data_IF_651756832874
#
_entry.id   IF_651756832874
#
_cell.length_a   1.000
_cell.length_b   1.000
_cell.length_c   1.000
_cell.angle_alpha   90.00
_cell.angle_beta   90.00
_cell.angle_gamma   90.00
#
_symmetry.space_group_name_H-M   'P 1'
#
loop_
_entity.id
_entity.type
_entity.pdbx_description
1 polymer ?
#
# COMPACT_ATOMS: atom_id res chain seq x y z
N UNK A 1 10.56 -13.53 38.54
CA UNK A 1 9.92 -14.81 37.49
C UNK A 1 8.70 -14.37 36.94
N UNK A 2 7.33 -14.60 37.63
CA UNK A 2 6.18 -14.33 37.13
C UNK A 2 6.17 -13.01 35.62
N UNK A 3 7.32 -12.46 36.38
CA UNK A 3 6.20 -10.65 35.61
C UNK A 3 7.24 -10.93 34.30
N UNK A 4 8.72 -11.22 34.13
CA UNK A 4 9.40 -11.63 33.20
C UNK A 4 8.89 -12.69 32.35
N UNK A 5 8.56 -13.18 32.98
CA UNK A 5 7.68 -14.43 32.07
C UNK A 5 6.41 -13.79 30.68
N UNK A 6 5.83 -13.35 31.78
CA UNK A 6 4.39 -12.65 31.49
C UNK A 6 4.84 -11.43 30.20
N UNK A 7 6.02 -10.43 30.41
CA UNK A 7 6.77 -9.45 29.51
C UNK A 7 6.81 -10.43 28.15
N UNK A 8 8.05 -11.36 28.04
CA UNK A 8 8.44 -12.16 27.42
C UNK A 8 7.37 -13.07 26.55
N UNK A 9 6.28 -13.67 26.98
CA UNK A 9 5.46 -14.20 26.35
C UNK A 9 4.74 -13.09 25.91
N UNK A 10 4.24 -11.87 26.12
CA UNK A 10 3.72 -10.57 25.42
C UNK A 10 4.28 -10.55 24.04
N UNK A 11 5.55 -9.99 24.49
CA UNK A 11 6.42 -9.63 23.17
C UNK A 11 6.89 -11.04 21.88
N UNK A 12 5.94 -12.08 22.18
CA UNK A 12 6.16 -13.47 21.54
C UNK A 12 5.13 -13.55 20.83
N UNK A 13 3.84 -13.22 21.71
CA UNK A 13 2.50 -13.21 21.14
C UNK A 13 2.62 -12.28 20.04
N UNK A 14 2.96 -10.87 20.45
CA UNK A 14 2.47 -9.77 19.22
C UNK A 14 3.43 -9.93 18.56
N UNK A 15 4.60 -10.49 18.35
CA UNK A 15 5.69 -10.79 16.92
C UNK A 15 5.12 -11.89 16.16
N UNK A 16 4.14 -12.70 16.63
CA UNK A 16 3.36 -13.87 15.65
C UNK A 16 2.24 -12.97 15.47
N UNK A 17 1.57 -12.36 16.07
CA UNK A 17 -0.02 -12.21 15.29
C UNK A 17 0.59 -10.73 14.19
N UNK A 18 1.65 -9.77 14.68
CA UNK A 18 2.53 -8.86 13.71
C UNK A 18 2.48 -9.58 12.33
N UNK A 19 3.41 -10.68 12.20
CA UNK A 19 3.28 -11.46 11.41
C UNK A 19 2.58 -12.12 10.67
N UNK A 20 1.71 -12.47 11.12
CA UNK A 20 0.34 -13.18 10.45
C UNK A 20 -0.82 -12.27 9.87
N UNK A 21 -0.74 -11.40 10.67
CA UNK A 21 -1.67 -10.42 10.71
C UNK A 21 -1.38 -8.75 9.76
N UNK A 22 -2.05 -8.59 8.61
CA UNK A 22 -1.20 -7.59 7.89
C UNK A 22 -1.57 -5.97 8.66
N UNK A 23 -3.45 -6.41 8.98
CA UNK A 23 -3.73 -4.80 9.69
C UNK A 23 -3.03 -4.14 11.22
N UNK A 24 -2.49 -5.34 11.81
CA UNK A 24 -1.88 -5.15 12.89
C UNK A 24 -1.00 -4.37 12.75
N UNK A 25 -0.05 -3.67 12.39
CA UNK A 25 1.04 -2.87 11.56
C UNK A 25 0.61 -1.28 11.89
N UNK A 26 -1.17 -1.21 11.80
CA UNK A 26 -1.36 0.11 11.60
C UNK A 26 -1.96 0.90 13.47
N UNK A 27 -2.30 -0.47 13.98
CA UNK A 27 -3.42 -0.40 15.22
C UNK A 27 -1.86 -0.35 16.05
N UNK A 28 -0.62 -1.26 16.09
CA UNK A 28 0.48 -0.85 16.70
C UNK A 28 0.93 0.62 16.92
N UNK A 29 1.29 1.11 15.41
CA UNK A 29 1.60 2.20 14.63
C UNK A 29 0.85 3.06 15.92
N UNK A 30 -0.73 3.22 15.93
CA UNK A 30 -1.72 4.10 16.30
C UNK A 30 -1.12 4.52 18.16
N UNK A 31 -0.89 2.59 18.80
CA UNK A 31 -0.55 2.61 19.49
C UNK A 31 0.18 3.56 20.50
N UNK A 32 1.74 2.87 19.84
CA UNK A 32 2.82 4.09 19.60
C UNK A 32 2.69 6.03 20.03
N UNK A 33 1.98 6.24 19.08
CA UNK A 33 1.36 7.35 19.14
C UNK A 33 0.83 7.63 19.96
N UNK A 34 -0.50 7.48 20.38
CA UNK A 34 -1.00 7.66 21.58
C UNK A 34 -0.61 7.84 22.85
N UNK A 35 0.47 6.96 22.91
CA UNK A 35 1.55 6.72 24.34
C UNK A 35 2.61 7.63 24.52
N UNK A 36 2.69 7.74 22.95
CA UNK A 36 3.96 9.34 23.11
C UNK A 36 3.33 10.04 23.49
N UNK A 37 2.29 10.96 22.63
CA UNK A 37 1.36 12.14 23.13
C UNK A 37 1.06 12.20 24.97
N UNK A 38 0.59 10.25 25.29
CA UNK A 38 0.70 10.95 26.51
C UNK A 38 1.97 11.21 27.50
N UNK A 39 3.10 10.30 26.98
CA UNK A 39 3.91 10.79 27.65
C UNK A 39 4.90 12.09 27.44
N UNK A 40 4.06 13.09 26.37
CA UNK A 40 4.03 14.32 26.24
C UNK A 40 3.43 15.18 27.38
N UNK A 41 2.13 15.03 27.36
CA UNK A 41 1.39 15.62 28.57
C UNK A 41 1.57 14.87 29.87
N UNK A 42 2.16 13.94 30.16
CA UNK A 42 2.90 13.56 31.96
C UNK A 42 3.88 14.43 31.77
N UNK A 43 4.65 14.78 30.86
CA UNK A 43 5.89 14.97 30.78
C UNK A 43 6.25 16.70 30.98
N UNK A 44 5.02 17.45 30.62
CA UNK A 44 4.80 18.16 30.56
C UNK A 44 4.22 18.87 32.46
N UNK A 45 2.93 17.73 33.01
CA UNK A 45 2.31 18.24 34.26
C UNK A 45 3.78 17.64 35.33
N UNK A 46 4.74 16.94 34.76
CA UNK A 46 5.65 16.33 35.80
C UNK A 46 6.42 17.86 36.37
N UNK A 47 6.93 18.64 35.56
CA UNK A 47 7.41 20.15 35.58
C UNK A 47 6.89 20.67 36.77
N UNK A 48 5.56 20.39 37.24
CA UNK A 48 4.99 21.54 38.00
C UNK A 48 4.66 20.45 39.18
N UNK A 49 4.28 19.67 39.46
CA UNK A 49 4.05 17.83 39.97
C UNK A 49 5.21 16.84 39.90
N UNK A 50 5.37 16.17 41.15
CA UNK A 50 6.23 15.13 41.31
C UNK A 50 5.35 13.89 41.04
N UNK A 51 5.63 13.20 40.06
CA UNK A 51 4.65 12.08 39.72
C UNK A 51 5.14 10.71 39.69
N UNK A 52 4.86 9.54 39.74
CA UNK A 52 4.79 8.16 40.22
C UNK A 52 5.64 8.00 39.19
N UNK A 53 7.12 7.34 39.45
CA UNK A 53 7.67 6.72 38.17
C UNK A 53 6.75 5.78 37.50
N UNK A 54 6.51 4.77 37.59
CA UNK A 54 4.79 3.79 36.89
C UNK A 54 4.42 4.55 35.87
N UNK A 55 4.16 6.26 35.77
CA UNK A 55 3.47 6.47 34.71
C UNK A 55 4.26 6.71 33.78
N UNK A 56 5.55 6.75 33.67
CA UNK A 56 6.39 6.91 32.51
C UNK A 56 6.84 5.53 32.18
N UNK A 57 7.20 4.82 33.08
CA UNK A 57 7.74 3.35 32.59
C UNK A 57 6.40 2.47 32.21
N UNK A 58 5.20 2.60 32.17
CA UNK A 58 3.90 1.76 31.71
C UNK A 58 4.06 2.03 30.19
N UNK A 59 4.01 3.15 29.88
CA UNK A 59 3.79 3.69 28.36
C UNK A 59 4.99 3.13 27.81
N UNK A 60 6.12 3.53 28.06
CA UNK A 60 7.39 2.69 27.94
C UNK A 60 7.64 1.74 27.44
N UNK A 61 7.14 0.99 28.31
CA UNK A 61 7.06 -0.58 28.12
C UNK A 61 5.71 -1.20 27.07
N UNK A 62 4.75 -0.07 26.64
CA UNK A 62 3.95 -0.78 25.71
C UNK A 62 4.24 -0.45 24.73
N UNK A 63 5.49 0.77 24.18
CA UNK A 63 5.91 1.49 22.84
C UNK A 63 6.95 0.17 22.97
N UNK A 64 7.67 -0.25 23.78
CA UNK A 64 8.89 -1.10 23.40
C UNK A 64 8.50 -2.62 22.97
N UNK A 65 6.70 -2.86 23.05
CA UNK A 65 6.24 -3.83 22.68
C UNK A 65 5.90 -3.92 21.20
N UNK A 66 5.18 -2.89 21.01
CA UNK A 66 4.65 -2.48 20.04
C UNK A 66 5.71 -2.16 18.96
N UNK A 67 6.50 -1.48 18.72
CA UNK A 67 8.08 -1.26 18.12
C UNK A 67 8.63 -2.91 17.82
N UNK A 68 8.62 -4.15 18.49
CA UNK A 68 8.88 -5.19 18.45
C UNK A 68 7.87 -5.56 17.54
N UNK A 69 6.63 -5.80 17.40
CA UNK A 69 5.40 -6.13 16.24
C UNK A 69 5.76 -5.70 15.07
N UNK A 70 5.91 -4.22 15.02
CA UNK A 70 5.93 -3.31 13.95
C UNK A 70 6.91 -4.08 12.91
N UNK A 71 8.27 -3.84 13.93
CA UNK A 71 9.83 -4.79 13.45
C UNK A 71 9.32 -6.39 12.68
N UNK A 72 8.81 -7.53 13.69
CA UNK A 72 8.57 -8.07 13.15
C UNK A 72 7.48 -8.37 12.07
N UNK A 73 6.57 -7.19 11.76
CA UNK A 73 5.60 -7.38 10.54
C UNK A 73 6.40 -6.69 8.81
N UNK A 74 7.48 -6.16 9.37
CA UNK A 74 8.58 -6.22 7.89
C UNK A 74 8.96 -7.09 7.30
N UNK A 75 9.24 -8.48 8.30
CA UNK A 75 8.96 -10.04 7.43
C UNK A 75 8.12 -10.77 7.06
N UNK A 76 6.84 -10.06 7.23
CA UNK A 76 5.56 -11.12 6.74
C UNK A 76 6.08 -10.95 5.18
N UNK A 77 5.70 -12.89 4.08
CA UNK A 77 5.64 -12.44 3.40
C UNK A 77 5.26 -11.69 2.37
N UNK A 78 5.64 -11.30 1.11
CA UNK A 78 4.39 -10.70 0.05
C UNK A 78 4.09 -12.35 -0.20
N UNK A 79 2.38 -12.08 -0.64
CA UNK A 79 1.92 -13.02 -1.54
C UNK A 79 1.97 -13.04 -2.71
N UNK A 80 2.10 -14.14 -3.61
CA UNK A 80 2.73 -14.15 -5.52
C UNK A 80 2.22 -12.75 -6.00
N UNK A 81 2.72 -12.76 -6.73
CA UNK A 81 2.33 -11.00 -7.29
C UNK A 81 1.39 -11.25 -8.73
N UNK A 82 1.53 -12.75 -9.14
CA UNK A 82 1.01 -13.07 -9.76
C UNK A 82 0.21 -14.27 -9.94
N UNK A 83 -0.90 -14.95 -10.97
CA UNK A 83 -1.56 -16.43 -10.84
C UNK A 83 -1.15 -16.62 -12.86
N UNK A 84 -1.57 -17.75 -12.74
CA UNK A 84 -1.63 -18.65 -14.14
C UNK A 84 -2.98 -19.51 -13.96
N UNK A 85 -3.74 -18.70 -13.89
CA UNK A 85 -5.21 -19.49 -14.83
C UNK A 85 -5.40 -19.51 -15.51
N UNK A 86 -6.29 -20.42 -15.98
CA UNK A 86 -6.92 -20.54 -17.26
C UNK A 86 -8.12 -19.23 -17.92
N UNK A 87 -8.19 -18.59 -16.96
CA UNK A 87 -8.93 -17.34 -17.37
C UNK A 87 -8.24 -15.80 -17.41
N UNK A 88 -8.34 -15.35 -18.44
CA UNK A 88 -7.58 -14.11 -18.38
C UNK A 88 -7.84 -13.30 -17.31
N UNK A 89 -9.28 -13.01 -16.98
CA UNK A 89 -9.79 -11.75 -16.43
C UNK A 89 -9.19 -12.07 -14.44
N UNK A 90 -9.44 -13.68 -14.30
CA UNK A 90 -8.85 -13.74 -13.07
C UNK A 90 -7.03 -13.43 -12.74
N UNK A 91 -6.79 -13.34 -14.20
CA UNK A 91 -5.17 -12.97 -13.67
C UNK A 91 -4.98 -11.78 -13.83
N UNK A 92 -5.66 -10.83 -14.50
CA UNK A 92 -6.01 -9.98 -14.17
C UNK A 92 -6.03 -8.80 -13.14
N UNK A 93 -7.49 -9.53 -12.72
CA UNK A 93 -7.61 -9.04 -11.33
C UNK A 93 -6.64 -9.17 -10.15
N UNK A 94 -6.25 -10.86 -10.53
CA UNK A 94 -5.15 -10.93 -9.43
C UNK A 94 -3.88 -9.85 -8.98
N UNK A 95 -3.16 -9.96 -10.63
CA UNK A 95 -2.07 -8.38 -10.90
C UNK A 95 -2.59 -7.42 -10.00
N UNK A 96 -3.82 -7.13 -10.76
CA UNK A 96 -4.30 -5.44 -9.85
C UNK A 96 -4.33 -5.73 -8.45
N UNK A 97 -5.30 -6.41 -8.14
CA UNK A 97 -5.42 -6.60 -6.17
C UNK A 97 -4.16 -6.67 -5.13
N UNK A 98 -3.39 -7.72 -5.83
CA UNK A 98 -1.71 -7.81 -5.33
C UNK A 98 -0.83 -6.55 -5.72
N UNK A 99 -0.98 -5.73 -6.37
CA UNK A 99 -0.25 -4.51 -6.97
C UNK A 99 -0.91 -3.28 -5.64
N UNK A 100 -1.94 -3.11 -5.66
CA UNK A 100 -2.80 -2.02 -4.77
C UNK A 100 -2.39 -3.02 -3.13
N UNK A 101 -2.00 -4.38 -3.07
CA UNK A 101 -2.11 -4.51 -1.57
C UNK A 101 -1.01 -4.50 -1.10
N UNK A 102 -0.03 -4.60 -2.18
CA UNK A 102 1.61 -4.34 -1.71
C UNK A 102 1.70 -2.85 -1.51
N UNK A 103 1.44 -1.87 -2.10
CA UNK A 103 1.03 -0.58 -1.44
C UNK A 103 0.55 0.07 -0.06
N UNK A 104 -0.05 -1.12 -0.03
CA UNK A 104 -0.61 -0.56 1.09
C UNK A 104 0.00 -1.44 2.17
N UNK A 105 1.36 -2.29 2.06
CA UNK A 105 2.14 -2.67 2.82
C UNK A 105 3.31 -1.57 3.80
N UNK A 106 3.25 -1.83 5.03
CA UNK A 106 4.42 -0.77 5.60
C UNK A 106 5.41 -1.03 5.15
N UNK A 107 5.92 -2.25 5.20
CA UNK A 107 7.31 -2.55 4.52
C UNK A 107 7.80 -2.00 2.90
N UNK A 108 6.69 -1.34 2.37
CA UNK A 108 6.88 -1.21 0.99
C UNK A 108 7.07 0.96 1.13
N UNK A 109 6.82 1.15 2.35
CA UNK A 109 7.80 2.35 2.36
C UNK A 109 9.01 2.57 3.39
N UNK A 110 9.92 1.44 3.04
CA UNK A 110 10.51 1.24 3.77
C UNK A 110 11.82 0.51 2.77
N UNK A 111 12.53 1.72 2.13
CA UNK A 111 13.69 0.77 0.70
C UNK A 111 14.14 -0.60 0.87
N UNK A 112 14.75 -0.66 2.38
CA UNK A 112 15.24 -1.98 2.44
C UNK A 112 14.44 -3.23 2.44
N UNK A 113 13.34 -3.25 3.01
CA UNK A 113 12.28 -4.12 3.18
C UNK A 113 11.44 -4.22 1.65
N UNK A 114 11.22 -3.05 1.09
CA UNK A 114 10.30 -2.71 -0.31
C UNK A 114 10.94 -4.06 -1.39
N UNK A 115 9.95 -4.61 -1.99
CA UNK A 115 9.89 -5.50 -3.13
C UNK A 115 9.04 -5.10 -4.35
N UNK A 116 8.60 -3.94 -4.57
CA UNK A 116 7.94 -3.36 -5.06
C UNK A 116 7.95 -3.21 -6.80
N UNK A 117 9.35 -2.52 -6.58
CA UNK A 117 9.74 -2.74 -8.43
C UNK A 117 9.87 -4.12 -8.70
N UNK A 118 10.61 -4.95 -8.09
CA UNK A 118 11.05 -6.54 -8.83
C UNK A 118 9.35 -7.04 -9.04
N UNK A 119 8.40 -6.40 -8.30
CA UNK A 119 7.35 -7.28 -8.33
C UNK A 119 6.36 -6.99 -9.59
N UNK A 120 6.72 -5.28 -9.27
CA UNK A 120 5.74 -4.76 -10.71
C UNK A 120 6.33 -5.10 -11.79
N UNK A 121 7.69 -5.44 -11.90
CA UNK A 121 8.15 -6.13 -12.98
C UNK A 121 7.40 -7.73 -13.91
N UNK A 122 7.31 -8.55 -12.61
CA UNK A 122 7.12 -9.39 -12.87
C UNK A 122 5.11 -9.68 -13.02
N UNK A 123 4.74 -8.66 -12.59
CA UNK A 123 3.29 -8.14 -13.30
C UNK A 123 3.12 -7.63 -14.65
N UNK A 124 3.95 -6.54 -15.05
CA UNK A 124 4.42 -5.78 -16.30
C UNK A 124 4.46 -7.06 -17.45
N UNK A 125 5.31 -7.56 -17.01
CA UNK A 125 5.40 -9.57 -17.98
C UNK A 125 5.00 -9.76 -18.20
N UNK A 126 3.70 -9.85 -17.30
CA UNK A 126 2.69 -11.05 -17.51
C UNK A 126 1.55 -10.38 -18.64
N UNK A 127 1.02 -9.04 -17.87
CA UNK A 127 0.09 -7.81 -18.63
C UNK A 127 0.81 -7.49 -19.88
N UNK A 128 1.92 -7.38 -20.28
CA UNK A 128 2.73 -7.51 -21.73
C UNK A 128 2.04 -8.48 -22.97
N UNK A 129 2.28 -9.38 -21.77
CA UNK A 129 1.89 -10.90 -23.07
C UNK A 129 0.34 -11.05 -23.28
N UNK A 130 -0.39 -10.47 -22.42
CA UNK A 130 -1.87 -10.66 -22.25
C UNK A 130 -2.44 -9.41 -23.44
N UNK A 131 -1.58 -8.07 -23.28
CA UNK A 131 -1.85 -7.41 -24.26
C UNK A 131 -1.83 -7.64 -25.29
N UNK A 132 -0.34 -7.87 -25.85
CA UNK A 132 -0.17 -8.31 -27.28
C UNK A 132 -1.06 -9.66 -27.97
N UNK A 133 -1.43 -10.30 -27.15
CA UNK A 133 -2.69 -11.34 -27.54
C UNK A 133 -3.95 -10.41 -28.00
N UNK A 134 -4.10 -9.61 -27.82
CA UNK A 134 -5.56 -8.38 -28.54
C UNK A 134 -6.50 -9.42 -27.56
N UNK A 135 -6.45 -9.31 -25.89
CA UNK A 135 -7.64 -10.57 -25.49
C UNK A 135 -8.36 -9.41 -24.19
N UNK A 136 -7.93 -8.30 -24.20
CA UNK A 136 -8.78 -7.19 -23.40
C UNK A 136 -9.68 -6.54 -24.23
N UNK A 137 -10.92 -7.26 -24.29
CA UNK A 137 -12.35 -7.12 -24.58
C UNK A 137 -13.40 -6.09 -23.11
N UNK A 138 -12.81 -7.13 -22.46
CA UNK A 138 -13.53 -6.22 -21.15
C UNK A 138 -13.20 -5.08 -20.33
N UNK A 139 -14.70 -3.77 -19.96
CA UNK A 139 -13.76 -2.64 -19.81
C UNK A 139 -13.18 -2.55 -17.88
N UNK A 140 -13.69 -3.96 -17.49
CA UNK A 140 -12.81 -4.43 -16.11
C UNK A 140 -11.17 -4.76 -16.57
N UNK A 141 -11.71 -5.80 -17.28
CA UNK A 141 -9.97 -6.14 -17.79
C UNK A 141 -8.93 -5.31 -18.43
N UNK A 142 -9.75 -4.39 -18.94
CA UNK A 142 -8.83 -2.81 -19.06
C UNK A 142 -8.44 -2.02 -18.31
N UNK A 143 -9.16 -1.56 -17.16
CA UNK A 143 -8.75 -1.21 -16.14
C UNK A 143 -7.89 -1.53 -15.03
N UNK A 144 -7.89 -2.92 -14.79
CA UNK A 144 -6.94 -3.78 -14.18
C UNK A 144 -5.36 -3.80 -14.90
N UNK A 145 -5.54 -3.94 -16.16
CA UNK A 145 -4.74 -4.10 -17.23
C UNK A 145 -4.20 -2.64 -17.31
N UNK A 146 -4.55 -1.43 -17.27
CA UNK A 146 -4.34 -0.08 -17.19
C UNK A 146 -3.26 0.03 -15.88
N UNK A 147 -4.00 -0.14 -14.60
CA UNK A 147 -3.17 0.15 -13.55
C UNK A 147 -2.18 -0.97 -13.14
N UNK A 148 -2.15 -1.74 -13.96
CA UNK A 148 -0.49 -2.54 -13.89
C UNK A 148 0.46 -1.87 -14.63
N UNK A 149 0.18 -1.09 -16.14
CA UNK A 149 0.39 -0.40 -16.64
C UNK A 149 0.83 0.90 -16.30
N UNK A 150 0.13 1.57 -15.66
CA UNK A 150 -0.21 2.69 -15.12
C UNK A 150 1.78 2.42 -14.14
N UNK A 151 1.89 1.85 -13.15
CA UNK A 151 3.45 1.62 -12.59
C UNK A 151 4.51 1.09 -13.04
N UNK A 152 4.60 1.02 -14.38
CA UNK A 152 5.49 0.77 -15.10
C UNK A 152 6.86 2.16 -15.25
N UNK A 153 7.65 1.99 -15.69
CA UNK A 153 9.13 2.31 -15.88
C UNK A 153 9.43 3.52 -16.92
N UNK A 154 8.79 3.33 -18.27
CA UNK A 154 8.87 3.87 -18.85
C UNK A 154 7.26 4.43 -20.21
N UNK A 155 7.83 4.93 -20.96
CA UNK A 155 6.63 6.23 -21.41
C UNK A 155 5.38 5.63 -22.07
N UNK A 156 6.05 4.42 -22.96
CA UNK A 156 5.50 3.41 -23.69
C UNK A 156 4.14 3.05 -22.77
N UNK A 157 4.43 1.98 -22.11
CA UNK A 157 3.47 1.78 -20.98
C UNK A 157 2.32 3.00 -20.70
N UNK A 158 2.69 3.86 -20.08
CA UNK A 158 2.17 4.97 -19.66
C UNK A 158 1.32 5.53 -20.65
N UNK A 159 2.17 5.30 -22.11
CA UNK A 159 0.40 5.54 -22.88
C UNK A 159 -0.37 4.40 -22.99
N UNK A 160 0.03 3.05 -22.82
CA UNK A 160 -1.03 2.03 -23.21
C UNK A 160 -1.98 2.00 -21.65
N UNK A 161 -1.26 2.19 -20.39
CA UNK A 161 -2.06 2.80 -19.38
C UNK A 161 -3.03 3.81 -19.44
N UNK A 162 -3.29 5.02 -20.25
CA UNK A 162 -3.72 5.94 -20.71
C UNK A 162 -5.09 5.73 -21.43
N UNK A 163 -4.54 4.72 -22.45
CA UNK A 163 -5.59 4.22 -23.59
C UNK A 163 -6.67 3.47 -22.90
N UNK A 164 -5.79 2.01 -22.54
CA UNK A 164 -6.67 1.21 -21.54
C UNK A 164 -7.78 2.06 -20.37
N UNK A 165 -7.39 2.84 -19.69
CA UNK A 165 -8.02 3.84 -18.86
C UNK A 165 -8.77 4.74 -18.75
N UNK A 166 -8.76 4.81 -20.16
CA UNK A 166 -10.16 5.75 -21.16
C UNK A 166 -10.61 4.75 -21.32
N UNK A 167 -10.48 4.12 -22.36
CA UNK A 167 -11.80 2.70 -22.72
C UNK A 167 -12.31 2.43 -21.06
N UNK A 168 -11.91 1.78 -20.17
CA UNK A 168 -12.48 1.22 -19.49
C UNK A 168 -13.34 2.42 -18.51
N UNK A 169 -13.30 4.30 -18.78
CA UNK A 169 -13.63 4.54 -18.34
C UNK A 169 -14.77 5.56 -19.10
N UNK A 170 -14.78 5.54 -19.98
CA UNK A 170 -15.96 5.52 -21.11
C UNK A 170 -17.08 4.08 -21.83
N UNK A 171 -16.49 3.08 -21.21
CA UNK A 171 -17.42 2.47 -20.99
C UNK A 171 -18.81 2.49 -19.51
N UNK A 172 -20.25 2.03 -20.69
CA UNK A 172 -21.30 2.19 -19.40
C UNK A 172 -21.35 1.67 -18.40
N UNK A 173 -20.85 0.61 -17.82
CA UNK A 173 -20.40 0.01 -16.82
C UNK A 173 -19.70 0.60 -16.01
N UNK A 174 -18.55 1.37 -16.24
CA UNK A 174 -17.40 1.53 -15.50
C UNK A 174 -17.53 3.46 -15.55
N UNK A 175 -18.57 4.21 -16.21
CA UNK A 175 -18.31 5.60 -16.00
C UNK A 175 -18.56 6.27 -15.01
N UNK A 176 -19.13 5.56 -14.25
CA UNK A 176 -19.44 6.22 -12.94
C UNK A 176 -18.07 5.89 -11.63
N UNK A 177 -17.44 4.97 -12.23
CA UNK A 177 -16.77 4.56 -10.95
C UNK A 177 -15.76 5.41 -10.82
N UNK A 178 -15.72 5.94 -9.57
CA UNK A 178 -14.46 6.98 -9.09
C UNK A 178 -12.63 6.67 -9.54
N UNK A 179 -12.60 5.51 -9.08
CA UNK A 179 -11.33 4.98 -9.16
C UNK A 179 -10.95 4.82 -10.76
N UNK A 180 -11.68 4.44 -11.29
CA UNK A 180 -11.15 4.51 -12.93
C UNK A 180 -11.33 5.56 -13.61
N UNK A 181 -12.39 6.88 -13.84
CA UNK A 181 -12.32 8.17 -13.44
C UNK A 181 -10.99 8.64 -12.84
N UNK A 182 -10.31 8.43 -11.88
CA UNK A 182 -9.05 8.74 -11.32
C UNK A 182 -7.98 8.59 -12.20
N UNK A 183 -7.97 6.62 -12.79
CA UNK A 183 -6.89 6.26 -13.27
C UNK A 183 -6.71 7.09 -14.57
N UNK A 184 -7.81 7.14 -15.36
CA UNK A 184 -8.02 7.94 -16.52
C UNK A 184 -6.98 9.11 -16.61
N UNK A 185 -7.30 10.13 -15.45
CA UNK A 185 -6.55 11.10 -15.67
C UNK A 185 -5.32 11.21 -15.02
N UNK A 186 -5.18 10.24 -13.68
CA UNK A 186 -3.73 9.89 -13.89
C UNK A 186 -2.42 9.23 -14.36
N UNK A 187 -3.42 8.01 -15.55
CA UNK A 187 -2.33 7.86 -15.91
C UNK A 187 -1.87 8.30 -17.45
N UNK A 188 -3.24 9.55 -17.73
CA UNK A 188 -3.04 10.58 -19.14
C UNK A 188 -1.93 11.67 -18.32
N UNK A 189 -1.79 11.82 -17.26
CA UNK A 189 -0.65 13.28 -17.06
C UNK A 189 0.51 11.95 -16.84
N UNK A 190 0.65 11.58 -16.62
CA UNK A 190 2.04 10.74 -16.54
C UNK A 190 2.50 10.77 -17.52
N UNK A 191 2.38 9.56 -18.70
CA UNK A 191 2.36 9.64 -20.01
C UNK A 191 2.55 11.01 -20.49
N UNK A 192 1.83 12.28 -20.34
CA UNK A 192 2.01 13.36 -20.85
C UNK A 192 3.67 14.21 -20.19
N UNK A 193 3.95 13.90 -18.60
CA UNK A 193 4.91 14.31 -18.48
C UNK A 193 6.36 13.53 -18.55
N UNK A 194 6.16 12.12 -19.31
CA UNK A 194 7.06 11.59 -19.16
C UNK A 194 7.34 11.50 -20.72
N UNK A 195 7.04 12.30 -21.76
CA UNK A 195 7.12 12.75 -22.76
C UNK A 195 7.87 14.59 -22.83
N UNK A 196 7.52 15.04 -21.90
CA UNK A 196 7.76 16.64 -21.45
C UNK A 196 7.22 17.61 -21.83
N UNK A 197 5.78 16.96 -21.71
CA UNK A 197 4.35 17.86 -21.72
C UNK A 197 3.76 17.78 -20.69
N UNK A 198 3.33 19.26 -20.30
CA UNK A 198 2.15 19.69 -19.24
C UNK A 198 1.38 18.49 -18.92
N UNK A 199 1.31 18.88 -17.25
CA UNK A 199 -0.11 17.81 -17.02
C UNK A 199 -1.57 18.69 -17.50
N UNK A 200 -2.65 17.79 -17.61
CA UNK A 200 -3.56 18.41 -18.28
C UNK A 200 -4.81 18.54 -16.85
N UNK A 201 -4.78 17.75 -15.66
CA UNK A 201 -5.41 17.01 -14.75
C UNK A 201 -4.44 17.74 -13.66
N UNK A 202 -3.41 17.53 -13.52
CA UNK A 202 -2.60 18.10 -12.32
C UNK A 202 -2.64 17.08 -11.32
N UNK A 203 -2.63 15.14 -11.77
CA UNK A 203 -2.36 14.48 -10.73
C UNK A 203 -1.08 13.96 -10.24
N UNK A 204 -0.12 13.85 -10.86
CA UNK A 204 1.23 13.85 -10.48
C UNK A 204 1.75 14.65 -9.27
N UNK A 205 1.53 15.33 -8.90
CA UNK A 205 2.28 16.11 -7.61
C UNK A 205 1.11 16.83 -7.34
N UNK A 206 -0.06 16.42 -6.59
CA UNK A 206 -1.37 16.63 -5.80
C UNK A 206 -1.82 15.53 -5.34
N UNK A 207 -1.66 16.35 -4.18
CA UNK A 207 -3.34 14.91 -3.60
C UNK A 207 -4.36 14.79 -3.62
N UNK A 208 -4.90 14.41 -4.63
CA UNK A 208 -6.39 14.40 -5.07
C UNK A 208 -7.44 13.81 -3.98
N UNK A 209 -7.47 14.31 -2.57
CA UNK A 209 -8.28 13.43 -1.89
C UNK A 209 -9.95 14.05 -2.24
N UNK A 210 -10.72 13.03 -2.38
CA UNK A 210 -12.60 13.40 -3.28
C UNK A 210 -12.70 13.09 -1.54
N UNK A 211 -14.05 14.07 -1.10
CA UNK A 211 -14.47 13.82 -0.16
C UNK A 211 -16.14 13.57 0.07
N UNK A 212 -16.29 12.73 -1.18
CA UNK A 212 -17.56 12.50 -1.49
C UNK A 212 -17.86 11.10 -1.56
#
# INVERSE_FOLDING_TARGET
>A
MKKTILIFSSIIITAILSYQITWINYFLILIVFLNIAFLIIVGLISIFKKLRNRIFKIPVLIICLCIVGILASLFHPYEKAIINSNNLSDNLEYAYKTDQKDRKELKSFIGYFSKLEERDSIRLKQIRKIYKQDKLSKPIDKFHAAFVFHHSDNSKDYKIASELAEDAANSEILKNNYTVQWLKKASYDRYMVSIGQPEKYNTQNNLSIDLN
#
